data_IF_868356234963
#
_entry.id   IF_868356234963
#
_cell.length_a   1.000
_cell.length_b   1.000
_cell.length_c   1.000
_cell.angle_alpha   90.00
_cell.angle_beta   90.00
_cell.angle_gamma   90.00
#
_symmetry.space_group_name_H-M   'P 1'
#
loop_
_entity.id
_entity.type
_entity.pdbx_description
1 polymer ?
#
# COMPACT_ATOMS: atom_id res chain seq x y z
N UNK A 1 33.73 18.50 -9.25
CA UNK A 1 33.30 17.29 -8.81
C UNK A 1 32.13 16.26 -9.94
N UNK A 2 32.79 15.52 -10.79
CA UNK A 2 31.62 14.73 -11.80
C UNK A 2 30.51 13.85 -11.08
N UNK A 3 29.31 14.05 -10.87
CA UNK A 3 28.82 12.73 -10.55
C UNK A 3 28.10 12.28 -12.15
N UNK A 4 28.97 10.94 -11.99
CA UNK A 4 28.63 9.94 -13.21
C UNK A 4 26.94 9.34 -12.89
N UNK A 5 26.31 9.70 -14.23
CA UNK A 5 24.87 9.45 -14.35
C UNK A 5 25.46 7.49 -14.31
N UNK A 6 25.01 6.83 -13.73
CA UNK A 6 24.99 5.22 -13.50
C UNK A 6 23.62 4.93 -13.50
N UNK A 7 22.88 4.50 -14.62
CA UNK A 7 21.84 3.26 -14.52
C UNK A 7 20.81 2.97 -13.76
N UNK A 8 20.04 3.45 -14.43
CA UNK A 8 18.41 3.67 -13.68
C UNK A 8 18.09 1.91 -13.60
N UNK A 9 18.51 1.08 -13.12
CA UNK A 9 17.78 -0.14 -12.53
C UNK A 9 16.69 0.35 -11.63
N UNK A 10 15.22 -0.18 -12.60
CA UNK A 10 14.21 -0.44 -12.38
C UNK A 10 14.32 -1.77 -11.09
N UNK A 11 14.24 -1.01 -9.84
CA UNK A 11 13.66 -1.77 -8.83
C UNK A 11 12.70 -2.29 -8.84
N UNK A 12 12.03 -3.67 -8.81
CA UNK A 12 10.91 -3.98 -8.84
C UNK A 12 10.02 -3.90 -7.13
N UNK A 13 9.69 -2.51 -6.94
CA UNK A 13 8.99 -2.85 -5.82
C UNK A 13 7.92 -3.86 -5.51
N UNK A 14 8.11 -4.97 -5.03
CA UNK A 14 7.17 -6.31 -4.50
C UNK A 14 6.26 -5.43 -3.56
N UNK A 15 5.33 -4.40 -3.65
CA UNK A 15 3.99 -3.94 -2.85
C UNK A 15 3.23 -4.22 -3.73
N UNK A 16 1.98 -4.76 -2.52
CA UNK A 16 0.63 -4.90 -3.57
C UNK A 16 -0.24 -4.10 -3.35
N UNK A 17 -0.41 -3.50 -4.66
CA UNK A 17 -1.50 -2.31 -5.06
C UNK A 17 -2.76 -3.40 -4.42
N UNK A 18 -3.62 -2.85 -3.26
CA UNK A 18 -5.10 -2.91 -2.96
C UNK A 18 -6.24 -1.95 -3.57
N UNK A 19 -6.76 -2.88 -4.19
CA UNK A 19 -7.61 -2.34 -5.20
C UNK A 19 -9.21 -3.02 -4.66
N UNK A 20 -10.22 -1.76 -3.81
CA UNK A 20 -11.25 -2.24 -2.86
C UNK A 20 -12.43 -1.92 -3.69
N UNK A 21 -13.13 -2.96 -3.94
CA UNK A 21 -14.99 -3.30 -4.55
C UNK A 21 -15.40 -3.18 -2.91
N UNK A 22 -16.85 -2.46 -2.63
CA UNK A 22 -17.44 -2.57 -2.42
C UNK A 22 -19.25 -3.11 -2.63
N UNK A 23 -19.56 -3.70 -2.01
CA UNK A 23 -20.63 -4.51 -2.92
C UNK A 23 -21.79 -4.36 -1.83
N UNK A 24 -23.01 -3.60 -2.31
CA UNK A 24 -24.51 -3.79 -1.87
C UNK A 24 -24.13 -2.97 -0.73
N UNK A 25 -25.27 -1.66 -0.12
CA UNK A 25 -26.51 -1.64 0.20
C UNK A 25 -26.17 -0.43 1.72
N UNK A 26 -25.15 0.08 1.97
CA UNK A 26 -24.52 1.11 2.33
C UNK A 26 -23.97 2.62 1.87
N UNK A 27 -24.33 3.77 1.73
CA UNK A 27 -23.60 5.04 1.35
C UNK A 27 -22.72 5.11 2.09
N UNK A 28 -21.74 5.16 1.65
CA UNK A 28 -20.40 5.59 2.35
C UNK A 28 -20.26 7.18 2.26
N UNK A 29 -20.50 7.81 3.87
CA UNK A 29 -20.95 9.48 4.34
C UNK A 29 -18.84 9.58 4.48
N UNK A 30 -18.78 10.14 3.55
CA UNK A 30 -17.10 10.85 3.52
C UNK A 30 -17.35 11.63 4.93
N UNK A 31 -18.02 12.36 5.39
CA UNK A 31 -18.51 12.92 6.42
C UNK A 31 -18.11 12.04 8.12
N UNK A 32 -17.58 10.54 8.10
CA UNK A 32 -18.02 9.82 9.31
C UNK A 32 -16.58 10.32 9.71
N UNK A 33 -16.18 11.01 10.27
CA UNK A 33 -14.51 11.68 10.69
C UNK A 33 -13.57 10.78 11.52
N UNK A 34 -13.43 9.83 10.94
CA UNK A 34 -12.24 8.99 11.31
C UNK A 34 -10.90 8.51 10.67
N UNK A 35 -9.84 8.49 10.71
CA UNK A 35 -8.67 8.98 10.07
C UNK A 35 -8.27 7.83 9.40
N UNK A 36 -8.39 7.98 8.45
CA UNK A 36 -7.82 6.19 7.23
C UNK A 36 -6.49 6.51 7.84
N UNK A 37 -5.91 5.42 7.80
CA UNK A 37 -4.23 4.76 7.95
C UNK A 37 -4.14 2.99 7.75
N UNK A 38 -2.84 3.31 7.26
CA UNK A 38 -2.21 2.14 6.16
C UNK A 38 -0.96 1.98 6.51
N UNK A 39 -0.87 0.46 6.87
CA UNK A 39 0.39 -0.48 6.97
C UNK A 39 0.07 -1.45 7.19
N UNK A 40 0.50 -2.48 5.45
CA UNK A 40 0.87 -3.85 5.52
C UNK A 40 -0.50 -4.93 6.67
N UNK A 41 -1.27 -4.49 7.40
CA UNK A 41 -2.77 -4.88 7.74
C UNK A 41 -3.57 -4.65 6.85
N UNK A 42 -3.37 -4.28 5.22
CA UNK A 42 -4.41 -3.31 4.78
C UNK A 42 -5.49 -4.44 4.32
N UNK A 43 -5.18 -5.75 3.90
CA UNK A 43 -5.87 -6.37 3.13
C UNK A 43 -6.91 -7.19 4.23
N UNK A 44 -6.23 -7.62 5.40
CA UNK A 44 -7.23 -8.08 6.76
C UNK A 44 -7.97 -6.99 7.15
N UNK A 45 -7.59 -5.75 7.62
CA UNK A 45 -8.39 -4.52 7.86
C UNK A 45 -9.95 -4.18 6.84
N UNK A 46 -9.36 -4.65 5.83
CA UNK A 46 -10.47 -4.08 4.61
C UNK A 46 -12.07 -5.33 4.79
N UNK A 47 -11.15 -6.30 4.97
CA UNK A 47 -12.02 -7.53 5.30
C UNK A 47 -12.88 -7.21 6.82
N UNK A 48 -12.31 -6.86 7.22
CA UNK A 48 -12.72 -6.32 8.97
C UNK A 48 -14.17 -5.06 8.79
N UNK A 49 -13.82 -4.92 7.54
CA UNK A 49 -15.08 -3.52 7.14
C UNK A 49 -15.80 -4.36 6.22
N UNK A 50 -16.08 -5.31 5.91
CA UNK A 50 -16.86 -6.29 4.94
C UNK A 50 -16.25 -5.93 3.40
N UNK A 51 -16.00 -5.01 3.46
CA UNK A 51 -15.17 -5.18 1.49
C UNK A 51 -14.58 -6.09 0.64
N UNK A 52 -15.12 -6.18 -0.26
CA UNK A 52 -14.41 -7.09 -1.32
C UNK A 52 -13.04 -6.60 -1.70
N UNK A 53 -11.83 -7.71 -1.70
CA UNK A 53 -10.73 -6.85 -1.55
C UNK A 53 -9.98 -7.74 -2.50
N UNK A 54 -9.65 -6.61 -3.76
CA UNK A 54 -8.48 -7.23 -5.48
C UNK A 54 -7.54 -6.99 -4.83
N UNK A 55 -6.10 -7.51 -5.15
CA UNK A 55 -4.71 -6.99 -4.87
C UNK A 55 -4.15 -7.52 -5.92
N UNK A 56 -2.92 -6.58 -6.85
CA UNK A 56 -2.17 -6.97 -7.65
C UNK A 56 -0.99 -7.10 -6.87
N UNK A 57 -0.04 -8.49 -7.16
CA UNK A 57 0.91 -8.74 -7.24
C UNK A 57 1.63 -9.28 -8.01
N UNK A 58 3.06 -9.93 -7.72
CA UNK A 58 3.56 -10.72 -8.78
C UNK A 58 2.68 -12.15 -8.08
N UNK A 59 3.26 -12.90 -9.38
CA UNK A 59 2.97 -14.58 -9.76
C UNK A 59 3.33 -15.41 -8.11
N UNK A 60 4.40 -14.75 -7.98
CA UNK A 60 5.31 -15.64 -6.44
C UNK A 60 4.65 -15.09 -5.42
N UNK A 61 4.03 -14.20 -5.58
CA UNK A 61 2.95 -13.86 -4.15
C UNK A 61 1.66 -13.78 -4.24
N UNK A 62 1.03 -14.69 -4.97
CA UNK A 62 0.09 -14.72 -5.33
C UNK A 62 -1.01 -15.38 -4.12
N UNK A 63 -0.44 -16.88 -3.83
CA UNK A 63 -0.79 -17.61 -2.92
C UNK A 63 -0.74 -16.70 -1.48
N UNK A 64 0.37 -15.82 -0.83
CA UNK A 64 0.08 -14.98 0.09
C UNK A 64 -0.24 -14.54 -0.11
N UNK A 65 -1.09 -13.24 -0.94
CA UNK A 65 -2.05 -12.32 -1.09
C UNK A 65 -3.03 -12.69 -0.44
N UNK A 66 -3.57 -14.27 -1.18
CA UNK A 66 -5.22 -14.11 -1.38
C UNK A 66 -5.17 -15.11 0.12
N UNK A 67 -4.06 -15.52 0.71
CA UNK A 67 -4.02 -16.11 2.27
C UNK A 67 -4.11 -15.28 3.29
N UNK A 68 -3.57 -13.89 2.93
CA UNK A 68 -4.03 -12.40 3.68
C UNK A 68 -5.38 -11.99 3.47
N UNK A 69 -6.20 -12.64 2.32
CA UNK A 69 -7.91 -12.04 2.56
C UNK A 69 -8.14 -11.37 0.95
N UNK A 70 -7.60 -11.50 0.15
CA UNK A 70 -7.69 -10.83 -1.11
C UNK A 70 -8.64 -11.75 -1.66
N UNK A 71 -10.09 -11.37 -2.22
CA UNK A 71 -10.73 -12.46 -2.67
C UNK A 71 -10.33 -12.50 -4.24
N UNK A 72 -9.99 -11.73 -5.32
CA UNK A 72 -9.14 -11.81 -6.16
C UNK A 72 -7.68 -11.28 -6.36
N UNK A 73 -7.02 -11.79 -6.91
CA UNK A 73 -5.56 -11.65 -7.26
C UNK A 73 -5.10 -11.52 -8.42
N UNK A 74 -4.89 -10.79 -8.95
CA UNK A 74 -4.53 -9.54 -10.49
C UNK A 74 -2.54 -9.72 -10.53
N UNK A 75 -2.55 -10.77 -11.34
CA UNK A 75 -0.88 -10.48 -11.45
C UNK A 75 -0.31 -9.67 -12.24
N UNK A 76 0.01 -8.37 -11.80
CA UNK A 76 0.81 -7.41 -12.55
C UNK A 76 2.07 -7.71 -13.81
N UNK A 77 2.51 -9.16 -13.65
CA UNK A 77 3.71 -9.55 -14.39
C UNK A 77 3.17 -10.09 -15.68
N UNK A 78 1.74 -10.39 -15.50
CA UNK A 78 0.66 -11.26 -16.86
C UNK A 78 0.68 -10.20 -18.08
N UNK A 79 1.02 -10.75 -19.25
CA UNK A 79 0.89 -9.59 -20.54
C UNK A 79 -0.46 -8.80 -20.28
N UNK A 80 -1.72 -9.35 -19.99
CA UNK A 80 -2.88 -9.17 -20.31
C UNK A 80 -3.29 -8.39 -18.58
N UNK A 81 -2.50 -8.33 -18.06
CA UNK A 81 -2.69 -7.43 -16.43
C UNK A 81 -3.92 -6.28 -16.80
N UNK A 82 -3.42 -5.30 -17.85
CA UNK A 82 -4.41 -4.24 -18.21
C UNK A 82 -5.55 -4.65 -18.16
N UNK A 83 -5.85 -5.26 -19.67
CA UNK A 83 -7.28 -5.60 -20.01
C UNK A 83 -7.80 -6.40 -19.08
N UNK A 84 -7.56 -7.47 -18.09
CA UNK A 84 -8.03 -7.58 -17.21
C UNK A 84 -8.85 -6.57 -16.20
N UNK A 85 -7.79 -5.92 -15.74
CA UNK A 85 -8.91 -4.57 -15.12
C UNK A 85 -9.18 -3.85 -15.50
N UNK A 86 -9.02 -3.66 -16.66
CA UNK A 86 -10.30 -2.80 -17.49
C UNK A 86 -11.56 -3.14 -17.97
N UNK A 87 -11.74 -4.68 -18.36
CA UNK A 87 -13.08 -5.42 -18.40
C UNK A 87 -13.52 -6.30 -16.96
N UNK A 88 -12.46 -6.07 -15.61
CA UNK A 88 -13.27 -6.50 -14.66
C UNK A 88 -13.98 -5.58 -14.14
N UNK A 89 -14.64 -5.84 -12.53
CA UNK A 89 -15.32 -4.26 -12.27
C UNK A 89 -14.88 -3.40 -11.87
N UNK A 90 -15.59 -2.25 -11.96
CA UNK A 90 -14.80 -1.56 -11.11
C UNK A 90 -14.69 -0.85 -9.78
N UNK A 91 -14.41 -0.30 -9.22
CA UNK A 91 -13.99 0.10 -7.99
C UNK A 91 -14.61 0.85 -6.98
N UNK A 92 -14.53 1.21 -5.77
CA UNK A 92 -15.06 2.38 -5.59
C UNK A 92 -13.90 3.25 -4.55
N UNK A 93 -12.92 2.74 -4.58
CA UNK A 93 -11.43 2.51 -3.45
C UNK A 93 -10.43 1.98 -4.00
N UNK A 94 -9.52 2.66 -4.49
CA UNK A 94 -8.16 2.39 -4.82
C UNK A 94 -7.08 2.67 -4.09
N UNK A 95 -6.17 1.85 -3.46
CA UNK A 95 -5.19 2.16 -2.55
C UNK A 95 -3.78 2.15 -3.44
N UNK A 96 -3.07 2.75 -4.03
CA UNK A 96 -1.98 3.14 -4.62
C UNK A 96 -0.75 2.63 -3.89
N UNK A 97 -0.14 1.64 -3.84
CA UNK A 97 1.33 1.56 -3.56
C UNK A 97 2.67 2.17 -4.21
N UNK A 98 2.62 1.62 -5.21
CA UNK A 98 3.46 1.31 -6.22
C UNK A 98 3.56 3.01 -7.31
N UNK A 99 2.91 3.58 -7.50
CA UNK A 99 2.62 4.55 -8.52
C UNK A 99 2.08 3.75 -10.00
N UNK A 100 2.11 5.03 -10.88
CA UNK A 100 1.67 4.71 -12.06
C UNK A 100 2.42 3.64 -12.79
N UNK A 101 1.84 2.44 -13.22
CA UNK A 101 2.43 1.44 -13.96
C UNK A 101 1.98 1.66 -15.16
N UNK A 102 2.69 1.60 -16.31
CA UNK A 102 2.60 1.67 -18.00
C UNK A 102 1.80 2.01 -18.33
N UNK A 103 0.83 3.21 -18.18
CA UNK A 103 -0.27 3.77 -19.00
C UNK A 103 -1.49 3.59 -18.59
N UNK A 104 -1.69 2.39 -17.61
CA UNK A 104 -3.20 2.86 -17.48
C UNK A 104 -2.90 3.88 -15.75
N UNK A 105 -4.07 4.62 -16.36
CA UNK A 105 -4.16 5.65 -14.93
C UNK A 105 -5.44 4.45 -14.32
N UNK A 106 -5.10 4.49 -12.65
CA UNK A 106 -5.71 3.64 -11.71
C UNK A 106 -7.15 4.38 -11.40
N UNK A 107 -7.15 6.01 -11.83
CA UNK A 107 -8.63 5.97 -11.71
C UNK A 107 -9.31 5.58 -12.94
N UNK A 108 -9.36 5.59 -14.26
CA UNK A 108 -10.05 4.36 -15.11
C UNK A 108 -11.01 3.35 -14.45
N UNK A 109 -10.46 3.24 -13.70
CA UNK A 109 -10.89 1.73 -12.66
C UNK A 109 -11.71 1.96 -11.61
N UNK A 110 -11.54 2.92 -11.07
CA UNK A 110 -12.73 3.62 -10.41
C UNK A 110 -14.06 4.03 -11.31
N UNK A 111 -15.51 3.92 -10.42
CA UNK A 111 -16.73 4.24 -10.63
C UNK A 111 -16.90 5.91 -10.90
N UNK A 112 -17.02 6.10 -12.36
CA UNK A 112 -17.60 7.63 -12.26
C UNK A 112 -19.17 8.10 -11.65
N UNK A 113 -19.12 9.45 -11.05
CA UNK A 113 -20.33 9.41 -10.41
C UNK A 113 -20.61 8.90 -9.15
N UNK A 114 -19.64 8.71 -8.55
CA UNK A 114 -20.19 8.20 -6.71
C UNK A 114 -19.19 8.45 -6.03
N UNK A 115 -18.49 9.46 -6.54
CA UNK A 115 -17.39 10.14 -5.44
C UNK A 115 -16.50 8.83 -4.89
N UNK A 116 -16.38 7.60 -5.64
CA UNK A 116 -14.81 6.85 -5.71
C UNK A 116 -13.60 7.53 -5.54
N UNK A 117 -12.46 6.43 -4.89
CA UNK A 117 -11.90 7.32 -3.95
C UNK A 117 -10.63 6.59 -4.64
N UNK A 118 -9.45 7.64 -5.13
CA UNK A 118 -8.18 6.83 -5.67
C UNK A 118 -7.38 7.53 -4.45
N UNK A 119 -6.46 7.11 -4.06
CA UNK A 119 -5.54 7.24 -2.81
C UNK A 119 -3.93 6.78 -3.51
N UNK A 120 -2.73 7.49 -3.31
CA UNK A 120 -1.77 7.11 -3.66
C UNK A 120 -1.06 7.74 -2.53
N UNK A 121 0.12 6.62 -1.82
CA UNK A 121 1.25 7.48 -0.75
C UNK A 121 2.32 7.00 -1.24
N UNK A 122 2.57 7.14 -2.79
CA UNK A 122 3.51 7.78 -3.59
C UNK A 122 3.20 9.07 -4.28
N UNK A 123 3.60 10.13 -3.50
CA UNK A 123 3.52 11.66 -3.60
C UNK A 123 5.10 12.22 -4.31
N UNK A 124 4.76 12.88 -5.35
CA UNK A 124 5.70 13.49 -5.83
C UNK A 124 6.24 14.61 -5.05
N UNK A 125 5.43 15.07 -3.93
CA UNK A 125 6.25 16.37 -3.27
C UNK A 125 7.27 16.12 -2.51
N UNK A 126 8.04 15.13 -1.97
CA UNK A 126 9.52 15.16 -1.39
C UNK A 126 10.56 15.21 -2.90
N UNK A 127 10.45 14.35 -3.56
CA UNK A 127 11.05 14.65 -5.07
C UNK A 127 11.34 16.00 -5.71
N UNK A 128 10.26 16.60 -5.73
CA UNK A 128 9.70 18.49 -6.30
C UNK A 128 10.84 19.47 -5.32
N UNK A 129 10.74 19.07 -3.62
CA UNK A 129 11.04 19.68 -3.08
C UNK A 129 12.68 19.48 -3.21
N UNK A 130 13.14 18.06 -3.03
CA UNK A 130 14.57 18.26 -3.34
C UNK A 130 15.44 18.76 -4.48
N UNK A 131 14.62 18.50 -5.72
CA UNK A 131 14.94 19.03 -6.60
C UNK A 131 15.21 20.57 -7.42
N UNK A 132 14.02 21.47 -6.68
CA UNK A 132 13.67 22.45 -7.19
C UNK A 132 13.95 23.46 -5.49
N UNK A 133 14.06 23.11 -4.51
CA UNK A 133 13.90 23.53 -3.23
C UNK A 133 12.55 23.54 -2.98
N UNK A 134 12.14 23.94 -1.77
CA UNK A 134 10.97 23.96 -0.61
C UNK A 134 9.94 24.98 -1.58
N UNK A 135 10.18 25.75 -1.70
CA UNK A 135 9.26 27.25 -2.76
C UNK A 135 8.34 26.25 -3.37
N UNK A 136 9.57 26.29 -4.36
CA UNK A 136 9.20 25.97 -5.94
C UNK A 136 8.82 24.27 -6.27
N UNK A 137 9.57 23.49 -5.40
CA UNK A 137 9.01 22.29 -5.24
C UNK A 137 7.79 21.99 -4.92
N UNK A 138 6.77 22.71 -3.56
CA UNK A 138 5.90 22.59 -2.98
C UNK A 138 5.27 23.39 -3.93
N UNK A 139 5.24 24.59 -5.10
CA UNK A 139 4.11 24.82 -5.74
C UNK A 139 3.90 24.21 -6.85
N UNK A 140 5.02 23.54 -7.41
CA UNK A 140 4.90 22.10 -8.45
C UNK A 140 4.12 21.45 -7.98
N UNK A 141 4.16 21.06 -6.82
CA UNK A 141 3.20 20.13 -5.88
C UNK A 141 1.96 20.26 -6.13
N UNK A 142 1.84 21.58 -5.18
CA UNK A 142 0.51 21.79 -4.85
C UNK A 142 -0.36 22.17 -7.03
N UNK A 143 0.85 22.52 -7.45
CA UNK A 143 0.02 22.35 -8.98
C UNK A 143 -0.37 21.47 -9.51
N UNK A 144 0.40 20.01 -9.25
CA UNK A 144 -0.29 19.06 -9.80
C UNK A 144 -1.26 18.04 -8.83
N UNK A 145 -1.06 18.30 -7.80
CA UNK A 145 -2.45 17.95 -6.74
C UNK A 145 -3.64 18.59 -7.34
N UNK A 146 -3.44 19.86 -7.54
CA UNK A 146 -4.78 20.59 -8.13
C UNK A 146 -5.51 20.08 -9.57
N UNK A 147 -4.79 19.94 -10.54
CA UNK A 147 -5.00 19.56 -12.11
C UNK A 147 -5.61 18.12 -11.39
N UNK A 148 -5.37 17.23 -10.98
CA UNK A 148 -5.52 15.59 -10.52
C UNK A 148 -6.78 16.01 -10.22
N UNK A 149 -6.70 16.93 -9.21
CA UNK A 149 -8.03 16.92 -8.06
C UNK A 149 -9.20 17.06 -8.86
N UNK A 150 -8.80 18.47 -10.19
CA UNK A 150 -10.31 18.86 -10.82
C UNK A 150 -10.01 18.09 -12.00
N UNK A 151 -9.67 17.12 -12.70
CA UNK A 151 -9.91 16.28 -13.38
C UNK A 151 -10.42 15.13 -12.76
N UNK A 152 -10.34 14.71 -11.98
CA UNK A 152 -11.61 13.70 -10.89
C UNK A 152 -12.48 13.77 -10.81
N UNK A 153 -12.46 15.13 -10.16
CA UNK A 153 -13.77 15.87 -9.41
C UNK A 153 -14.60 15.63 -11.18
N UNK A 154 -14.33 16.14 -12.05
CA UNK A 154 -14.91 16.24 -13.15
C UNK A 154 -15.66 14.79 -13.72
N UNK A 155 -15.21 13.59 -13.71
CA UNK A 155 -15.86 12.53 -13.81
C UNK A 155 -16.63 12.22 -11.93
N UNK A 156 -16.66 12.66 -11.60
CA UNK A 156 -17.43 12.69 -10.37
C UNK A 156 -16.32 11.38 -9.57
N UNK A 157 -15.41 11.78 -8.85
CA UNK A 157 -14.02 10.47 -8.41
C UNK A 157 -13.22 11.30 -7.57
N UNK A 158 -12.64 11.17 -6.70
CA UNK A 158 -11.75 12.09 -5.99
C UNK A 158 -10.67 11.06 -5.77
N UNK A 159 -9.57 12.10 -6.02
CA UNK A 159 -7.82 11.67 -5.73
C UNK A 159 -7.01 12.30 -4.85
N UNK A 160 -6.69 11.60 -3.96
CA UNK A 160 -6.05 11.94 -3.05
C UNK A 160 -4.20 11.31 -2.30
N UNK A 161 -3.31 12.31 -2.24
CA UNK A 161 -2.10 11.70 -1.48
C UNK A 161 -2.42 11.31 0.12
N UNK A 162 -1.56 10.11 0.51
CA UNK A 162 -1.65 9.57 1.87
C UNK A 162 -0.30 9.71 2.30
N UNK A 163 0.08 10.34 4.03
CA UNK A 163 1.53 10.59 3.75
C UNK A 163 1.52 9.69 5.10
N UNK A 164 2.55 9.41 5.89
CA UNK A 164 2.56 9.03 6.96
C UNK A 164 2.42 9.96 8.17
N UNK A 165 1.17 9.69 9.29
CA UNK A 165 1.17 10.59 10.18
C UNK A 165 1.47 9.52 11.22
N UNK A 166 2.33 9.95 12.84
CA UNK A 166 2.45 8.52 13.77
C UNK A 166 0.57 9.27 14.53
N UNK A 167 0.29 8.06 15.07
CA UNK A 167 -1.49 8.39 15.64
C UNK A 167 -1.00 7.28 17.05
N UNK A 168 -1.15 7.62 18.09
CA UNK A 168 -1.85 6.72 19.12
C UNK A 168 -2.47 5.86 19.41
N UNK A 169 -3.67 6.50 19.01
CA UNK A 169 -5.17 5.97 19.10
C UNK A 169 -5.17 5.15 17.80
N UNK A 170 -4.48 5.42 16.42
CA UNK A 170 -4.93 4.21 15.38
C UNK A 170 -3.69 2.87 15.76
N UNK A 171 -2.88 3.44 16.65
CA UNK A 171 -1.83 2.52 16.58
C UNK A 171 -2.35 1.25 17.70
N UNK A 172 -3.53 2.13 18.97
CA UNK A 172 -3.77 1.15 19.77
C UNK A 172 -4.99 0.02 18.85
N UNK A 173 -6.07 0.79 17.69
CA UNK A 173 -7.20 0.00 17.44
C UNK A 173 -6.41 -0.75 16.55
N UNK A 174 -5.24 -1.03 15.76
CA UNK A 174 -3.70 -1.82 14.96
C UNK A 174 -4.18 -2.74 16.16
N UNK A 175 -3.67 -2.75 17.10
CA UNK A 175 -3.08 -3.37 18.28
C UNK A 175 -4.04 -4.37 18.83
N UNK A 176 -5.31 -3.97 19.12
CA UNK A 176 -6.61 -4.67 19.10
C UNK A 176 -7.03 -5.77 18.05
N UNK A 177 -6.92 -5.03 16.82
CA UNK A 177 -7.13 -6.12 16.06
C UNK A 177 -5.89 -7.05 15.67
N UNK A 178 -4.62 -6.98 15.90
CA UNK A 178 -4.06 -8.18 16.42
C UNK A 178 -4.00 -8.76 17.10
N UNK A 179 -4.31 -8.33 18.46
CA UNK A 179 -4.49 -9.18 19.23
C UNK A 179 -6.18 -10.13 19.49
N UNK A 180 -6.89 -9.72 18.58
CA UNK A 180 -8.56 -10.63 18.26
C UNK A 180 -8.01 -11.54 17.23
N UNK A 181 -6.30 -11.80 16.27
CA UNK A 181 -6.20 -11.99 15.53
C UNK A 181 -6.89 -12.13 14.12
N UNK A 182 -6.97 -10.78 14.20
CA UNK A 182 -7.67 -10.05 12.68
C UNK A 182 -6.84 -9.78 11.73
N UNK A 183 -5.81 -9.43 12.63
CA UNK A 183 -4.41 -8.74 11.69
C UNK A 183 -2.99 -9.43 11.85
N UNK A 184 -2.15 -10.03 10.71
CA UNK A 184 -1.34 -10.79 11.34
C UNK A 184 -0.36 -10.45 10.69
N UNK A 185 0.67 -9.94 11.55
CA UNK A 185 1.84 -9.24 11.23
C UNK A 185 3.15 -10.58 10.25
N UNK A 186 3.45 -9.84 9.16
CA UNK A 186 4.11 -10.61 8.56
C UNK A 186 5.55 -10.45 7.99
N UNK A 187 6.46 -11.44 9.24
CA UNK A 187 7.56 -10.78 9.21
C UNK A 187 8.38 -11.72 8.12
N UNK A 188 9.71 -11.23 7.06
CA UNK A 188 10.29 -11.83 5.97
C UNK A 188 11.41 -12.17 6.63
N UNK A 189 12.18 -11.45 7.64
CA UNK A 189 13.13 -11.96 8.18
C UNK A 189 13.41 -11.44 9.72
N UNK A 190 13.81 -11.94 10.29
CA UNK A 190 14.77 -11.10 11.71
C UNK A 190 15.85 -11.16 11.92
N UNK A 191 16.95 -9.96 12.03
CA UNK A 191 18.18 -9.63 12.01
C UNK A 191 18.77 -9.09 13.31
N UNK A 192 19.66 -9.70 13.94
CA UNK A 192 20.07 -8.82 15.33
C UNK A 192 20.20 -7.31 15.09
N UNK A 193 20.54 -7.07 16.28
CA UNK A 193 21.04 -5.45 16.29
C UNK A 193 22.14 -4.86 15.03
N UNK A 194 23.18 -6.06 15.43
CA UNK A 194 24.63 -5.94 15.00
C UNK A 194 24.62 -5.90 13.43
N UNK A 195 23.54 -7.29 12.77
CA UNK A 195 23.24 -6.79 11.68
C UNK A 195 22.52 -5.98 10.76
N UNK A 196 22.19 -4.82 11.49
CA UNK A 196 21.38 -4.14 10.90
C UNK A 196 22.04 -3.76 9.43
N UNK A 197 23.18 -3.53 9.15
CA UNK A 197 23.88 -3.40 7.60
C UNK A 197 23.53 -4.24 6.55
N UNK A 198 23.14 -5.48 6.91
CA UNK A 198 22.87 -6.59 6.36
C UNK A 198 21.05 -6.81 6.10
N UNK A 199 20.60 -6.16 6.87
CA UNK A 199 19.24 -6.02 6.97
C UNK A 199 18.71 -4.81 5.95
N UNK A 200 19.76 -3.52 5.94
CA UNK A 200 19.65 -3.05 4.69
C UNK A 200 19.92 -3.29 3.04
N UNK A 201 20.75 -4.21 3.16
CA UNK A 201 21.04 -4.60 1.87
C UNK A 201 20.27 -5.61 1.41
N UNK A 202 19.38 -6.73 2.54
CA UNK A 202 18.41 -7.57 1.92
C UNK A 202 16.81 -6.60 1.27
N UNK A 203 16.62 -5.46 2.27
CA UNK A 203 15.85 -4.41 2.02
C UNK A 203 16.11 -3.67 0.59
N UNK A 204 17.46 -3.64 0.39
CA UNK A 204 17.44 -2.89 -0.94
C UNK A 204 17.62 -3.70 -2.34
N UNK A 205 17.76 -4.87 -1.92
CA UNK A 205 17.83 -5.79 -3.23
C UNK A 205 15.88 -6.35 -3.68
N UNK A 206 14.92 -5.34 -3.08
CA UNK A 206 13.47 -6.01 -2.99
C UNK A 206 13.28 -6.60 -2.85
N UNK A 207 12.01 -7.68 -3.09
CA UNK A 207 11.15 -8.86 -3.33
C UNK A 207 10.81 -8.93 -1.96
N UNK A 208 11.10 -8.53 -0.59
CA UNK A 208 10.69 -9.03 0.58
C UNK A 208 9.55 -9.06 0.73
N UNK A 209 8.92 -10.18 0.87
CA UNK A 209 7.64 -10.23 1.43
C UNK A 209 6.81 -10.60 2.63
N UNK A 210 6.82 -9.69 3.07
CA UNK A 210 6.59 -8.09 4.36
C UNK A 210 7.04 -7.52 5.52
N UNK A 211 7.85 -7.82 6.50
CA UNK A 211 8.59 -7.34 7.39
C UNK A 211 9.62 -7.56 7.42
N UNK A 212 10.98 -6.50 7.31
CA UNK A 212 12.32 -6.96 7.90
C UNK A 212 12.16 -6.66 9.12
N UNK A 213 12.62 -7.10 10.13
CA UNK A 213 12.73 -6.59 11.47
C UNK A 213 14.33 -6.89 12.96
N UNK A 214 14.19 -6.06 13.03
CA UNK A 214 15.90 -5.61 14.24
C UNK A 214 15.47 -6.56 15.26
N UNK A 215 16.50 -7.32 15.97
CA UNK A 215 16.37 -7.79 17.43
C UNK A 215 17.44 -6.45 18.06
N UNK A 216 16.38 -5.92 19.51
CA UNK A 216 17.22 -4.98 19.85
C UNK A 216 17.64 -5.95 21.31
N UNK A 217 16.99 -6.67 21.51
CA UNK A 217 17.02 -6.95 22.69
C UNK A 217 17.34 -8.88 22.14
N UNK A 218 18.30 -9.74 22.69
CA UNK A 218 18.64 -11.14 22.72
C UNK A 218 17.09 -11.72 23.21
N UNK A 219 17.21 -12.67 22.05
CA UNK A 219 15.69 -13.26 22.54
C UNK A 219 16.47 -14.68 23.07
N UNK A 220 15.35 -14.17 24.31
CA UNK A 220 15.17 -15.98 25.29
C UNK A 220 14.86 -16.72 24.49
N UNK A 221 15.54 -18.45 24.06
CA UNK A 221 14.91 -19.07 23.29
C UNK A 221 13.64 -19.16 23.69
N UNK A 222 12.66 -19.75 22.56
CA UNK A 222 11.16 -20.33 22.88
C UNK A 222 11.00 -20.80 23.97
N UNK A 223 10.30 -20.81 24.49
CA UNK A 223 9.65 -21.68 26.43
C UNK A 223 8.96 -22.59 25.35
N UNK A 224 9.52 -23.73 25.75
CA UNK A 224 8.94 -25.09 25.34
C UNK A 224 7.51 -25.24 26.13
N UNK A 225 6.84 -25.09 25.28
CA UNK A 225 5.41 -25.49 26.60
C UNK A 225 5.58 -26.52 26.73
N UNK A 226 6.13 -27.31 27.82
CA UNK A 226 5.97 -29.00 28.29
C UNK A 226 4.34 -29.49 28.26
N UNK A 227 4.43 -30.12 26.94
CA UNK A 227 2.63 -31.06 27.28
C UNK A 227 2.87 -31.23 28.95
N UNK A 228 2.15 -31.28 29.33
CA UNK A 228 1.93 -32.19 30.23
C UNK A 228 0.86 -33.28 30.02
N UNK A 229 1.47 -34.80 29.96
CA UNK A 229 0.81 -35.40 29.84
C UNK A 229 -0.28 -36.08 30.76
#
# INVERSE_FOLDING_TARGET
MHYSKKAENKVPLGICGITLRSVNGMGWNPHSGKPQQVYNAKQELLRAWNGSVTATCSTGAAEMVSKLGADTVVDYTAPDFEAQLLHGPRFDFILDCVGTHQGLSPTKLLHKGRLSTYVTVVSPVLRNTDNMGIFSGMALSAYQALQVTVKELADGRSARWAFFCPNANALKEISELVDLGKVTPIVSSTFPFLEVPAAYHKMKEGHARGKIVISVVEQEPPVQKHQKA
#
